data_IF_677172942539
#
_entry.id   IF_677172942539
#
_cell.length_a   1.000
_cell.length_b   1.000
_cell.length_c   1.000
_cell.angle_alpha   90.00
_cell.angle_beta   90.00
_cell.angle_gamma   90.00
#
_symmetry.space_group_name_H-M   'P 1'
#
loop_
_entity.id
_entity.type
_entity.pdbx_description
1 polymer ?
#
# COMPACT_ATOMS: atom_id res chain seq x y z
N UNK A 1 -17.98 0.39 2.31
CA UNK A 1 -16.43 0.69 1.80
C UNK A 1 -16.38 0.32 0.80
N UNK A 2 -15.86 1.12 0.11
CA UNK A 2 -15.04 0.87 -1.73
C UNK A 2 -13.99 -0.10 -1.58
N UNK A 3 -14.55 -1.52 -2.46
CA UNK A 3 -13.48 -2.48 -2.17
C UNK A 3 -12.20 -2.67 -2.69
N UNK A 4 -12.11 -1.90 -4.22
CA UNK A 4 -11.07 -0.97 -4.65
C UNK A 4 -10.11 -0.11 -4.06
N UNK A 5 -10.35 0.66 -3.19
CA UNK A 5 -9.54 0.99 -2.42
C UNK A 5 -9.79 1.20 -0.97
N UNK A 6 -8.15 1.53 -0.15
CA UNK A 6 -8.28 1.50 1.32
C UNK A 6 -8.24 2.72 1.83
N UNK A 7 -9.29 2.83 2.51
CA UNK A 7 -10.01 3.85 2.89
C UNK A 7 -9.39 4.91 3.38
N UNK A 8 -8.13 4.40 4.01
CA UNK A 8 -7.71 5.76 4.62
C UNK A 8 -6.34 5.95 3.36
N UNK A 9 -6.39 5.64 2.27
CA UNK A 9 -5.63 6.00 1.32
C UNK A 9 -6.41 6.46 0.27
N UNK A 10 -7.97 6.53 -0.16
CA UNK A 10 -8.24 7.51 -1.09
C UNK A 10 -9.63 7.63 -0.19
N UNK A 11 -9.85 9.05 -0.17
CA UNK A 11 -10.84 9.50 0.35
C UNK A 11 -10.85 10.90 -0.86
N UNK A 12 -12.18 10.94 -0.86
CA UNK A 12 -13.09 12.00 -1.99
C UNK A 12 -12.32 12.15 -3.06
N UNK A 13 -11.97 10.79 -3.29
CA UNK A 13 -11.84 10.47 -5.24
C UNK A 13 -10.21 10.77 -5.49
N UNK A 14 -9.56 11.37 -4.45
CA UNK A 14 -8.13 11.58 -4.60
C UNK A 14 -7.34 10.43 -3.57
N UNK A 15 -6.20 10.29 -3.88
CA UNK A 15 -5.24 9.94 -2.95
C UNK A 15 -4.80 10.55 -2.03
N UNK A 16 -4.69 10.37 -0.58
CA UNK A 16 -4.38 11.56 0.55
C UNK A 16 -3.04 11.86 0.47
N UNK A 17 -2.33 10.34 0.19
CA UNK A 17 -1.03 11.09 0.03
C UNK A 17 -0.67 10.88 -1.34
N UNK A 18 -0.60 11.61 -2.41
CA UNK A 18 -0.94 11.34 -4.27
C UNK A 18 0.81 11.10 -3.89
N UNK A 19 1.81 12.04 -3.49
CA UNK A 19 3.51 12.06 -3.54
C UNK A 19 4.06 10.73 -2.72
N UNK A 20 3.51 10.57 -1.99
CA UNK A 20 4.27 9.05 -1.66
C UNK A 20 4.52 8.02 -2.54
N UNK A 21 5.95 7.79 -2.01
CA UNK A 21 6.34 6.60 -3.12
C UNK A 21 6.16 4.74 -2.97
N UNK A 22 6.22 4.28 -4.00
CA UNK A 22 5.56 2.40 -3.33
C UNK A 22 6.82 2.37 -2.45
N UNK A 23 8.21 2.87 -2.33
CA UNK A 23 9.17 2.32 -1.11
C UNK A 23 8.89 3.09 0.11
N UNK A 24 8.39 4.37 0.04
CA UNK A 24 8.42 4.87 1.27
C UNK A 24 6.91 4.31 1.70
N UNK A 25 5.86 3.86 1.04
CA UNK A 25 4.55 2.95 1.78
C UNK A 25 4.62 1.60 2.08
N UNK A 26 5.95 1.09 1.36
CA UNK A 26 6.44 -0.42 2.23
C UNK A 26 7.03 -0.21 3.33
N UNK A 27 8.09 0.86 3.62
CA UNK A 27 8.92 1.38 4.71
C UNK A 27 7.76 1.71 6.07
N UNK A 28 6.77 3.02 5.27
CA UNK A 28 5.90 2.87 6.64
C UNK A 28 5.06 1.61 7.08
N UNK A 29 4.48 1.13 6.19
CA UNK A 29 3.67 -0.05 6.29
C UNK A 29 4.23 -1.28 7.24
N UNK A 30 5.85 -1.55 7.16
CA UNK A 30 6.65 -2.66 7.87
C UNK A 30 6.41 -1.74 9.31
N UNK A 31 6.91 -0.41 9.10
CA UNK A 31 6.89 0.29 11.01
C UNK A 31 5.72 -0.18 11.71
N UNK A 32 4.69 0.42 11.16
CA UNK A 32 2.85 0.06 11.16
C UNK A 32 2.74 -1.76 11.86
N UNK A 33 3.08 -2.20 11.02
CA UNK A 33 3.04 -4.10 11.72
C UNK A 33 3.72 -4.01 12.39
N UNK A 34 5.07 -4.01 12.89
CA UNK A 34 6.32 -4.03 14.13
C UNK A 34 5.67 -3.34 15.33
N UNK A 35 5.08 -2.03 14.78
CA UNK A 35 4.56 -1.13 15.87
C UNK A 35 2.84 -2.36 16.58
N UNK A 36 2.47 -2.94 15.87
CA UNK A 36 0.85 -3.48 16.29
C UNK A 36 1.67 -5.16 16.79
N UNK A 37 2.69 -5.84 16.20
CA UNK A 37 3.37 -6.57 16.69
C UNK A 37 4.66 -6.16 16.84
N UNK A 38 5.04 -6.18 18.15
CA UNK A 38 6.21 -6.11 18.54
C UNK A 38 7.01 -7.93 18.51
N UNK A 39 6.67 -8.34 18.15
CA UNK A 39 7.56 -10.12 18.47
C UNK A 39 7.66 -9.96 16.78
N UNK A 40 7.40 -9.35 15.90
CA UNK A 40 7.41 -9.47 14.48
C UNK A 40 8.72 -8.97 13.98
N UNK A 41 9.56 -10.04 13.33
CA UNK A 41 10.88 -9.35 12.79
C UNK A 41 10.63 -8.40 11.90
N UNK A 42 11.55 -7.47 11.57
CA UNK A 42 11.67 -6.62 10.80
C UNK A 42 11.57 -7.30 9.01
N UNK A 43 12.60 -8.00 9.11
CA UNK A 43 12.78 -8.76 7.70
C UNK A 43 11.71 -9.49 6.95
N UNK A 44 10.62 -10.52 8.08
CA UNK A 44 9.46 -10.63 7.86
C UNK A 44 8.63 -9.38 7.41
N UNK A 45 8.01 -8.30 8.45
CA UNK A 45 7.22 -7.28 7.71
C UNK A 45 7.66 -6.91 6.82
N UNK A 46 9.23 -6.51 6.01
CA UNK A 46 9.77 -6.41 5.24
C UNK A 46 9.29 -7.02 4.05
N UNK A 47 9.54 -8.24 4.30
CA UNK A 47 9.11 -9.28 3.10
C UNK A 47 8.02 -9.60 2.67
N UNK A 48 6.71 -9.18 3.93
CA UNK A 48 5.08 -9.27 3.28
C UNK A 48 5.35 -8.03 2.58
N UNK A 49 5.52 -7.07 3.14
CA UNK A 49 4.96 -5.79 2.27
C UNK A 49 5.49 -5.29 1.51
N UNK A 50 6.90 -5.98 1.14
CA UNK A 50 7.63 -5.84 0.04
C UNK A 50 6.72 -6.66 -1.42
N UNK A 51 5.98 -7.76 -0.79
CA UNK A 51 5.42 -8.94 -1.70
C UNK A 51 3.91 -8.09 -1.66
N UNK A 52 3.24 -7.89 -0.93
CA UNK A 52 1.51 -7.40 -1.38
C UNK A 52 1.64 -5.97 -1.91
N UNK A 53 2.34 -4.87 -1.38
CA UNK A 53 2.31 -3.55 -1.65
C UNK A 53 1.86 -3.15 -3.28
N UNK A 54 2.89 -3.73 -4.04
CA UNK A 54 3.03 -3.97 -5.50
C UNK A 54 1.80 -4.47 -6.00
N UNK A 55 1.53 -5.17 -5.79
CA UNK A 55 0.37 -5.79 -6.10
C UNK A 55 -1.17 -5.05 -5.72
N UNK A 56 -1.32 -3.55 -5.16
CA UNK A 56 -2.26 -3.20 -5.17
C UNK A 56 -2.34 -2.00 -6.34
N UNK A 57 -3.74 -1.51 -7.07
CA UNK A 57 -4.50 -1.03 -7.61
C UNK A 57 -3.22 0.62 -7.88
N UNK A 58 -2.76 0.95 -7.24
CA UNK A 58 -2.09 2.21 -7.34
C UNK A 58 -0.90 1.84 -7.93
N UNK A 59 -0.19 0.99 -7.53
CA UNK A 59 1.22 0.27 -8.17
C UNK A 59 1.43 -0.89 -9.29
N UNK A 60 0.31 -1.09 -9.14
CA UNK A 60 0.58 -2.41 -10.03
C UNK A 60 0.03 -1.95 -11.30
N UNK A 61 1.45 -1.58 -12.39
CA UNK A 61 0.68 -1.16 -13.71
C UNK A 61 -0.56 -2.40 -15.06
N UNK A 62 -0.51 -3.29 -14.29
CA UNK A 62 -1.05 -4.32 -14.95
C UNK A 62 -3.08 -3.88 -14.59
N UNK A 63 -3.32 -2.61 -13.65
CA UNK A 63 -4.27 -2.31 -13.72
C UNK A 63 -4.67 -0.75 -14.97
N UNK A 64 -3.64 -0.44 -14.82
CA UNK A 64 -3.66 0.82 -15.79
C UNK A 64 -4.24 0.88 -17.15
N UNK A 65 -5.17 -0.70 -17.78
CA UNK A 65 -5.95 -0.63 -19.06
C UNK A 65 -7.40 -0.41 -18.27
N UNK A 66 -7.61 -0.56 -16.87
CA UNK A 66 -9.10 -0.39 -16.42
C UNK A 66 -9.56 1.05 -16.45
N UNK A 67 -8.93 2.40 -17.14
CA UNK A 67 -9.42 3.60 -17.58
C UNK A 67 -9.30 3.77 -18.91
N UNK A 68 -10.12 2.69 -19.86
CA UNK A 68 -10.24 2.61 -21.04
C UNK A 68 -11.69 3.17 -21.46
N UNK A 69 -11.73 4.64 -21.49
CA UNK A 69 -12.77 4.80 -22.11
C UNK A 69 -13.17 4.65 -23.86
#
# INVERSE_FOLDING_TARGET
>A
LNPEFCKDCYQDGKYTEPDITLTEMIVRKSKEMMEKNPRLPETTATGITTTFIPGLKRWNPEFKDDYQF
#
